data_IF_607166928390
#
_entry.id   IF_607166928390
#
_cell.length_a   1.000
_cell.length_b   1.000
_cell.length_c   1.000
_cell.angle_alpha   90.00
_cell.angle_beta   90.00
_cell.angle_gamma   90.00
#
_symmetry.space_group_name_H-M   'P 1'
#
loop_
_entity.id
_entity.type
_entity.pdbx_description
1 polymer ?
#
# COMPACT_ATOMS: atom_id res chain seq x y z
N UNK A 1 -14.82 -13.21 3.80
CA UNK A 1 -14.85 -12.60 4.81
C UNK A 1 -14.24 -12.52 6.05
N UNK A 2 -14.47 -13.62 7.36
CA UNK A 2 -13.74 -13.52 7.81
C UNK A 2 -12.12 -13.25 8.28
N UNK A 3 -11.71 -13.51 7.01
CA UNK A 3 -10.15 -13.44 6.69
C UNK A 3 -9.51 -12.18 6.59
N UNK A 4 -10.28 -11.99 5.12
CA UNK A 4 -10.33 -10.31 4.24
C UNK A 4 -10.27 -9.19 4.60
N UNK A 5 -11.81 -8.98 5.64
CA UNK A 5 -11.49 -8.00 5.98
C UNK A 5 -10.59 -7.28 7.60
N UNK A 6 -10.56 -8.11 8.44
CA UNK A 6 -9.54 -8.09 9.08
C UNK A 6 -8.60 -7.62 8.54
N UNK A 7 -7.83 -8.75 7.84
CA UNK A 7 -6.60 -8.67 6.84
C UNK A 7 -6.24 -7.32 6.57
N UNK A 8 -7.51 -6.44 5.64
CA UNK A 8 -6.74 -5.48 5.32
C UNK A 8 -6.84 -4.05 6.32
N UNK A 9 -7.81 -4.26 7.10
CA UNK A 9 -7.84 -3.49 8.55
C UNK A 9 -6.41 -3.77 9.07
N UNK A 10 -6.10 -4.63 9.06
CA UNK A 10 -4.61 -5.23 9.75
C UNK A 10 -3.62 -4.57 8.89
N UNK A 11 -3.56 -4.86 7.80
CA UNK A 11 -2.43 -4.28 6.69
C UNK A 11 -2.14 -2.75 6.42
N UNK A 12 -3.71 -2.12 6.68
CA UNK A 12 -3.59 -0.57 6.61
C UNK A 12 -2.74 -0.21 7.75
N UNK A 13 -3.21 -0.75 8.90
CA UNK A 13 -2.74 -0.02 10.28
C UNK A 13 -1.62 -0.21 10.78
N UNK A 14 -0.85 -1.31 10.00
CA UNK A 14 0.97 -2.06 10.21
C UNK A 14 1.51 -0.83 9.59
N UNK A 15 0.92 -0.87 7.94
CA UNK A 15 1.80 -0.32 6.87
C UNK A 15 1.54 1.07 7.31
N UNK A 16 1.02 2.00 7.67
CA UNK A 16 0.75 3.33 8.39
C UNK A 16 1.79 3.46 9.27
N UNK A 17 1.70 3.11 10.08
CA UNK A 17 2.94 2.88 11.60
C UNK A 17 4.22 2.78 10.58
N UNK A 18 4.56 1.45 9.69
CA UNK A 18 5.79 1.47 9.02
C UNK A 18 6.32 2.73 8.52
N UNK A 19 4.94 3.37 7.48
CA UNK A 19 5.41 4.90 6.29
C UNK A 19 5.64 5.51 7.41
N UNK A 20 5.55 5.84 8.54
CA UNK A 20 6.05 6.88 9.36
C UNK A 20 7.51 7.04 9.76
N UNK A 21 8.08 5.28 9.66
CA UNK A 21 9.02 5.21 10.27
C UNK A 21 9.92 5.38 9.44
N UNK A 22 11.11 6.10 9.46
CA UNK A 22 12.12 6.51 8.25
C UNK A 22 13.09 5.48 7.51
N UNK A 23 13.03 5.04 6.57
CA UNK A 23 13.89 3.63 5.84
C UNK A 23 14.73 4.14 4.37
N UNK A 24 14.87 2.29 3.97
CA UNK A 24 15.65 2.68 2.72
C UNK A 24 14.23 3.38 2.04
N UNK A 25 14.81 3.98 0.49
CA UNK A 25 13.68 3.74 -0.70
C UNK A 25 12.67 3.23 -1.05
N UNK A 26 13.17 1.48 -1.16
CA UNK A 26 12.53 0.97 -1.41
C UNK A 26 11.98 0.23 -0.75
N UNK A 27 11.83 0.24 0.86
CA UNK A 27 11.34 -0.55 1.46
C UNK A 27 10.38 0.72 2.24
N UNK A 28 11.07 1.79 2.48
CA UNK A 28 9.55 2.71 2.43
C UNK A 28 8.50 3.23 1.74
N UNK A 29 9.07 2.71 0.25
CA UNK A 29 7.69 2.69 -0.59
C UNK A 29 7.15 1.75 -0.74
N UNK A 30 7.14 0.62 -0.49
CA UNK A 30 6.48 -0.86 0.06
C UNK A 30 5.57 -0.49 0.90
N UNK A 31 6.06 -0.63 2.13
CA UNK A 31 4.78 0.09 3.02
C UNK A 31 3.91 1.09 2.75
N UNK A 32 4.53 2.27 2.31
CA UNK A 32 3.42 3.44 1.51
C UNK A 32 2.34 2.82 0.45
N UNK A 33 2.84 2.26 -0.39
CA UNK A 33 2.13 0.85 -1.58
C UNK A 33 1.25 -0.01 -0.81
N UNK A 34 1.41 -0.55 0.28
CA UNK A 34 0.72 -1.64 1.03
C UNK A 34 -0.06 -0.32 1.45
N UNK A 35 -0.08 0.26 2.39
CA UNK A 35 -1.09 1.39 3.53
C UNK A 35 -2.16 1.88 2.07
N UNK A 36 -2.21 2.14 0.58
CA UNK A 36 -3.16 3.02 0.11
C UNK A 36 -3.50 2.16 -0.82
N UNK A 37 -2.49 1.35 -1.46
CA UNK A 37 -3.47 -0.09 -1.64
C UNK A 37 -4.68 -1.27 -0.48
N UNK A 38 -4.56 -0.90 0.59
CA UNK A 38 -5.35 -1.81 1.57
C UNK A 38 -6.57 -0.48 1.87
N UNK A 39 -6.03 0.96 2.01
CA UNK A 39 -7.14 1.88 2.66
C UNK A 39 -7.87 1.97 1.19
N UNK A 40 -7.88 1.70 -0.29
CA UNK A 40 -8.79 1.75 -1.14
C UNK A 40 -9.53 1.02 -1.24
N UNK A 41 -8.88 -0.54 -1.51
CA UNK A 41 -9.71 -1.45 -1.07
C UNK A 41 -10.94 -1.39 0.29
N UNK A 42 -10.46 -1.01 1.38
CA UNK A 42 -11.60 -0.40 2.87
C UNK A 42 -12.59 0.66 1.76
N UNK A 43 -12.02 1.66 1.55
CA UNK A 43 -13.05 2.51 0.96
C UNK A 43 -13.91 2.36 0.16
N UNK A 44 -13.48 1.12 -1.19
CA UNK A 44 -14.68 0.44 -2.07
C UNK A 44 -15.34 -0.11 -1.02
N UNK A 45 -15.10 -1.08 -0.16
CA UNK A 45 -16.14 -2.03 0.63
C UNK A 45 -16.35 -0.96 1.12
N UNK A 46 -16.30 -0.33 2.33
CA UNK A 46 -17.62 0.98 3.09
C UNK A 46 -18.58 1.82 2.12
N UNK A 47 -17.64 2.26 1.37
CA UNK A 47 -18.64 3.31 -0.14
C UNK A 47 -19.80 2.15 -0.92
N UNK A 48 -19.45 0.55 -0.90
CA UNK A 48 -20.60 -0.15 -1.48
C UNK A 48 -20.34 0.00 -2.92
N UNK A 49 -19.03 -0.10 -3.17
CA UNK A 49 -18.88 0.12 -5.08
C UNK A 49 -19.25 -1.17 -5.59
N UNK A 50 -19.33 -1.75 -7.07
CA UNK A 50 -19.81 -2.91 -7.66
C UNK A 50 -18.49 -3.14 -8.02
N UNK A 51 -17.03 -2.89 -7.27
CA UNK A 51 -15.95 -3.80 -7.24
C UNK A 51 -15.75 -5.06 -6.46
N UNK A 52 -16.90 -4.93 -5.05
CA UNK A 52 -16.76 -5.35 -3.83
C UNK A 52 -17.69 -6.46 -4.32
N UNK A 53 -17.44 -7.78 -3.77
CA UNK A 53 -18.42 -9.09 -3.76
C UNK A 53 -19.20 -8.58 -2.98
N UNK A 54 -19.10 -8.26 -1.76
CA UNK A 54 -20.00 -7.69 -0.29
C UNK A 54 -20.64 -6.77 -0.02
N UNK A 55 -21.43 -6.11 0.48
CA UNK A 55 -22.41 -5.56 0.94
C UNK A 55 -21.86 -5.41 2.58
N UNK A 56 -21.20 -4.14 2.85
CA UNK A 56 -21.14 -3.79 3.96
C UNK A 56 -22.14 -4.14 5.43
N UNK A 57 -23.59 -3.74 4.60
CA UNK A 57 -24.88 -4.25 5.63
C UNK A 57 -25.03 -5.46 5.48
N UNK A 58 -24.37 -6.78 4.94
CA UNK A 58 -24.54 -7.82 5.51
C UNK A 58 -24.03 -8.31 6.60
N UNK A 59 -22.96 -7.50 7.19
CA UNK A 59 -21.99 -7.43 8.24
C UNK A 59 -23.42 -6.55 9.67
N UNK A 60 -24.18 -6.10 9.73
CA UNK A 60 -24.47 -5.18 10.67
C UNK A 60 -25.94 -5.27 10.54
N UNK A 61 -26.33 -4.46 11.70
CA UNK A 61 -27.25 -4.41 12.40
C UNK A 61 -28.44 -3.39 10.99
N UNK A 62 -29.52 -3.47 10.78
CA UNK A 62 -30.64 -2.76 10.13
C UNK A 62 -30.75 -1.16 9.85
N UNK A 63 -29.74 -1.00 10.92
CA UNK A 63 -29.55 0.61 11.91
C UNK A 63 -28.44 1.10 10.90
N UNK A 64 -27.39 0.58 10.24
CA UNK A 64 -26.35 1.02 9.70
C UNK A 64 -26.24 1.08 8.31
N UNK A 65 -26.21 2.34 8.52
CA UNK A 65 -26.14 3.11 6.44
C UNK A 65 -25.03 3.50 6.04
N UNK A 66 -24.56 3.43 4.74
CA UNK A 66 -23.60 3.18 3.97
C UNK A 66 -23.44 4.93 4.01
N UNK A 67 -22.04 5.33 4.42
CA UNK A 67 -22.34 7.21 4.37
C UNK A 67 -20.51 7.10 3.21
N UNK A 68 -21.15 7.80 2.01
CA UNK A 68 -20.48 8.14 1.19
C UNK A 68 -19.38 9.11 0.87
N UNK A 69 -20.06 9.69 1.86
CA UNK A 69 -19.11 11.09 2.62
C UNK A 69 -17.85 10.99 3.76
N UNK A 70 -17.53 10.14 4.24
CA UNK A 70 -16.51 9.77 5.28
C UNK A 70 -15.23 10.03 4.67
N UNK A 71 -15.33 10.19 3.39
CA UNK A 71 -13.73 10.46 2.68
C UNK A 71 -13.74 11.39 1.17
N UNK A 72 -13.68 12.71 1.07
CA UNK A 72 -13.83 13.25 -0.43
C UNK A 72 -13.31 12.22 -1.56
N UNK A 73 -13.86 12.92 -2.30
CA UNK A 73 -13.50 12.15 -3.33
C UNK A 73 -12.13 12.45 -4.14
N UNK A 74 -11.97 13.60 -3.72
CA UNK A 74 -10.49 14.41 -3.80
C UNK A 74 -9.05 13.21 -3.48
N UNK A 75 -9.44 12.60 -2.38
CA UNK A 75 -8.38 12.04 -1.72
C UNK A 75 -8.01 10.78 -2.42
N UNK A 76 -9.68 10.04 -2.66
CA UNK A 76 -9.98 8.67 -3.73
C UNK A 76 -9.15 8.41 -4.59
N UNK A 77 -9.27 10.32 -5.12
CA UNK A 77 -8.56 10.33 -6.55
C UNK A 77 -7.14 10.39 -6.68
N UNK A 78 -6.49 10.90 -5.49
CA UNK A 78 -4.91 10.83 -5.28
C UNK A 78 -4.28 9.69 -4.65
N UNK A 79 -5.47 8.65 -3.84
CA UNK A 79 -4.99 7.44 -3.65
C UNK A 79 -5.06 6.51 -4.53
N UNK A 80 -5.80 6.81 -6.33
CA UNK A 80 -5.72 5.98 -7.07
C UNK A 80 -4.27 6.50 -8.14
N UNK A 81 -4.44 8.28 -8.00
CA UNK A 81 -3.17 8.36 -8.88
C UNK A 81 -1.86 7.61 -8.62
N UNK A 82 -1.35 7.06 -7.37
CA UNK A 82 -0.47 6.91 -6.39
C UNK A 82 -0.18 4.64 -6.86
N UNK A 83 -1.50 4.56 -7.01
CA UNK A 83 -1.10 2.54 -6.73
C UNK A 83 -2.03 1.96 -8.28
N UNK A 84 -2.95 3.08 -9.02
CA UNK A 84 -3.86 2.30 -9.93
C UNK A 84 -2.83 1.82 -11.51
N UNK A 85 -2.04 2.90 -11.98
CA UNK A 85 -1.19 2.42 -13.07
C UNK A 85 0.25 3.15 -12.95
N UNK A 86 1.35 2.98 -14.19
CA UNK A 86 2.25 3.79 -14.71
C UNK A 86 1.42 4.54 -15.10
N UNK A 87 1.03 5.48 -14.76
CA UNK A 87 0.89 6.94 -14.84
C UNK A 87 2.34 8.06 -14.48
N UNK A 88 1.93 8.90 -15.40
CA UNK A 88 2.68 10.26 -15.20
C UNK A 88 2.46 11.22 -13.76
N UNK A 89 1.63 10.91 -13.69
CA UNK A 89 1.47 11.07 -12.11
C UNK A 89 1.69 10.15 -10.44
N UNK A 90 2.45 9.33 -11.07
CA UNK A 90 2.61 8.57 -9.63
C UNK A 90 4.75 8.99 -9.87
N UNK A 91 4.81 9.50 -8.87
CA UNK A 91 5.76 9.72 -8.13
C UNK A 91 6.75 9.07 -7.77
N UNK A 92 8.52 9.41 -7.66
CA UNK A 92 9.07 8.57 -6.62
C UNK A 92 9.72 9.39 -5.57
N UNK A 93 9.47 10.42 -5.90
CA UNK A 93 9.63 11.60 -5.00
C UNK A 93 8.89 11.70 -3.53
N UNK A 94 8.90 11.55 -2.73
CA UNK A 94 8.11 11.47 -1.76
C UNK A 94 7.18 11.86 -0.66
N UNK A 95 7.70 13.55 -1.06
CA UNK A 95 6.61 14.58 -0.81
C UNK A 95 5.67 15.05 -1.72
N UNK A 96 6.13 14.32 -2.82
CA UNK A 96 5.20 14.55 -3.99
C UNK A 96 3.60 13.29 -4.18
N UNK A 97 4.49 12.47 -3.50
CA UNK A 97 3.37 11.51 -3.01
C UNK A 97 2.34 12.00 -2.16
N UNK A 98 1.28 11.58 -2.06
CA UNK A 98 0.06 12.26 -0.83
C UNK A 98 1.05 12.66 0.28
N UNK A 99 1.08 13.87 1.02
CA UNK A 99 1.75 14.21 1.33
C UNK A 99 1.54 13.73 3.48
N UNK A 100 1.99 13.62 3.96
CA UNK A 100 1.89 13.01 5.51
C UNK A 100 0.41 13.47 5.81
N UNK A 101 0.09 15.19 6.07
CA UNK A 101 -1.10 15.56 6.37
C UNK A 101 -2.69 14.86 5.70
N UNK A 102 -1.65 14.74 4.74
CA UNK A 102 -3.17 13.80 3.76
C UNK A 102 -2.97 12.30 4.06
N UNK A 103 -2.27 11.41 4.15
CA UNK A 103 -1.85 10.17 5.39
C UNK A 103 -2.63 10.21 6.29
N UNK A 104 -2.33 11.02 7.02
CA UNK A 104 -2.99 11.22 8.81
C UNK A 104 -4.65 11.62 8.09
N UNK A 105 -5.20 12.11 7.03
CA UNK A 105 -6.57 12.29 7.08
C UNK A 105 -7.53 11.17 6.41
N UNK A 106 -6.12 10.55 5.94
CA UNK A 106 -7.17 9.46 5.04
C UNK A 106 -6.89 8.33 6.65
N UNK A 107 -5.93 7.97 7.03
CA UNK A 107 -5.84 7.14 8.02
C UNK A 107 -6.88 7.24 9.44
N UNK A 108 -7.40 8.49 9.70
CA UNK A 108 -8.21 8.74 10.80
C UNK A 108 -9.93 8.74 10.48
N UNK A 109 -10.01 9.40 8.71
CA UNK A 109 -11.23 8.78 8.29
C UNK A 109 -11.24 7.61 8.54
N UNK A 110 -11.16 6.51 7.80
CA UNK A 110 -11.04 5.31 7.40
C UNK A 110 -11.07 4.49 9.04
N UNK A 111 -10.10 4.91 10.28
CA UNK A 111 -10.39 4.79 11.61
C UNK A 111 -11.87 4.57 12.61
N UNK A 112 -12.38 5.81 11.44
CA UNK A 112 -13.48 6.33 12.34
C UNK A 112 -14.57 5.41 11.57
N UNK A 113 -14.55 5.32 10.06
CA UNK A 113 -15.57 4.50 9.48
C UNK A 113 -15.38 3.03 9.99
N UNK A 114 -14.19 2.49 10.23
CA UNK A 114 -14.07 1.11 10.61
C UNK A 114 -14.29 1.00 12.25
N UNK A 115 -14.61 1.62 13.20
CA UNK A 115 -15.26 2.46 14.68
C UNK A 115 -16.55 1.99 14.68
N UNK A 116 -17.35 2.72 13.41
CA UNK A 116 -18.73 2.77 13.07
C UNK A 116 -18.91 1.59 12.74
N UNK A 117 -18.51 0.76 11.91
CA UNK A 117 -19.26 -0.63 11.05
C UNK A 117 -18.88 -1.75 12.45
N UNK A 118 -18.25 -1.57 13.12
CA UNK A 118 -17.77 -2.29 14.14
C UNK A 118 -18.59 -2.27 15.18
N UNK A 119 -19.04 -1.03 15.71
CA UNK A 119 -20.24 -0.65 16.45
C UNK A 119 -21.65 -1.43 15.66
N UNK A 120 -21.75 -1.23 14.17
CA UNK A 120 -22.99 -1.66 13.91
C UNK A 120 -23.18 -3.24 13.31
N UNK A 121 -22.05 -4.01 13.83
CA UNK A 121 -21.83 -5.70 13.86
C UNK A 121 -23.29 -5.95 14.38
N UNK A 122 -23.71 -7.47 13.90
CA UNK A 122 -24.66 -7.69 14.40
C UNK A 122 -24.01 -9.05 15.58
N UNK A 123 -24.36 -9.42 16.34
CA UNK A 123 -23.63 -10.08 17.37
C UNK A 123 -23.16 -11.81 17.04
N UNK A 124 -23.76 -12.20 15.64
CA UNK A 124 -23.23 -13.38 15.24
C UNK A 124 -21.79 -12.85 14.61
N UNK A 125 -22.04 -11.62 14.18
CA UNK A 125 -20.33 -11.22 13.12
C UNK A 125 -19.40 -10.77 14.63
N UNK A 126 -20.25 -9.85 15.33
CA UNK A 126 -19.11 -9.41 16.40
C UNK A 126 -18.64 -10.65 17.44
N UNK A 127 -19.16 -11.85 17.53
CA UNK A 127 -18.32 -12.92 17.88
C UNK A 127 -16.81 -13.49 17.11
N UNK A 128 -17.10 -13.38 15.63
CA UNK A 128 -16.07 -13.67 14.87
C UNK A 128 -14.98 -12.68 14.83
N UNK A 129 -15.57 -11.31 14.34
CA UNK A 129 -14.55 -10.18 14.56
C UNK A 129 -13.64 -10.17 15.21
N UNK A 130 -12.11 -10.78 14.98
CA UNK A 130 -11.15 -10.70 15.17
C UNK A 130 -10.32 -9.21 14.40
N UNK A 131 -10.19 -8.27 15.30
CA UNK A 131 -9.05 -7.45 14.56
C UNK A 131 -7.69 -8.13 15.33
N UNK A 132 -6.50 -8.31 14.67
CA UNK A 132 -5.60 -8.07 15.32
C UNK A 132 -5.29 -7.66 16.41
N UNK A 133 -4.56 -7.11 17.31
CA UNK A 133 -3.88 -6.45 18.16
C UNK A 133 -3.06 -6.20 17.70
N UNK A 134 -2.83 -5.03 17.02
CA UNK A 134 -1.26 -3.86 16.59
C UNK A 134 -0.04 -4.94 17.13
N UNK A 135 0.50 -5.39 15.64
CA UNK A 135 1.56 -5.76 16.19
C UNK A 135 2.64 -4.89 17.08
N UNK A 136 2.95 -4.51 17.94
CA UNK A 136 3.85 -4.07 18.45
C UNK A 136 4.81 -4.01 18.09
N UNK A 137 5.52 -2.61 17.26
CA UNK A 137 6.97 -3.08 16.44
C UNK A 137 8.00 -2.65 17.54
N UNK A 138 8.30 -3.56 18.10
CA UNK A 138 9.68 -3.32 18.83
C UNK A 138 10.82 -2.65 18.07
N UNK A 139 10.63 -1.47 18.60
CA UNK A 139 11.81 -0.68 18.13
C UNK A 139 12.72 -0.93 19.15
N UNK A 140 13.85 -2.12 18.98
CA UNK A 140 14.88 -2.37 19.03
C UNK A 140 15.62 -1.74 18.80
N UNK A 141 16.34 -0.52 19.76
CA UNK A 141 17.42 0.29 19.56
C UNK A 141 18.82 -0.35 19.27
N UNK A 142 18.91 -0.15 17.75
CA UNK A 142 20.16 -0.87 17.28
C UNK A 142 21.18 0.47 18.02
N UNK A 143 21.58 0.67 18.83
CA UNK A 143 23.20 1.28 19.90
C UNK A 143 24.16 0.67 18.95
N UNK A 144 25.00 1.35 18.32
CA UNK A 144 26.18 0.78 17.42
C UNK A 144 27.25 -0.16 17.92
N UNK A 145 27.94 -0.96 17.67
CA UNK A 145 29.01 -1.70 17.43
C UNK A 145 29.34 -1.51 15.97
N UNK A 146 30.28 -0.69 16.01
CA UNK A 146 31.72 -0.58 15.53
C UNK A 146 32.60 -1.97 15.26
N UNK A 147 32.07 -3.03 13.91
CA UNK A 147 33.12 -3.71 14.31
C UNK A 147 33.31 -4.19 12.37
N UNK A 148 34.59 -3.69 11.32
CA UNK A 148 34.59 -3.97 10.54
C UNK A 148 34.94 -5.82 10.25
N UNK A 149 34.93 -6.12 9.56
CA UNK A 149 35.69 -7.11 8.74
C UNK A 149 35.39 -6.70 7.20
N UNK A 150 36.99 -6.88 6.92
CA UNK A 150 37.26 -6.86 5.26
C UNK A 150 36.94 -7.97 4.87
N UNK A 151 35.99 -8.48 3.86
CA UNK A 151 36.55 -9.37 2.96
C UNK A 151 36.70 -9.06 1.68
N UNK A 152 37.89 -9.25 1.36
CA UNK A 152 38.23 -8.91 -0.41
C UNK A 152 37.74 -9.93 -1.09
N UNK A 153 36.91 -9.44 -2.43
CA UNK A 153 36.44 -10.87 -3.28
C UNK A 153 37.80 -10.38 -4.40
N UNK A 154 38.05 -11.16 -4.67
CA UNK A 154 39.36 -11.71 -6.03
C UNK A 154 38.40 -11.92 -6.99
N UNK A 155 38.24 -10.50 -8.07
CA UNK A 155 37.69 -11.24 -9.06
C UNK A 155 38.90 -11.31 -9.90
N UNK A 156 38.60 -12.71 -10.20
CA UNK A 156 39.78 -13.49 -11.36
C UNK A 156 38.72 -12.72 -12.56
N UNK A 157 39.86 -12.27 -13.24
CA UNK A 157 39.12 -12.09 -14.58
C UNK A 157 39.98 -13.25 -15.43
N UNK A 158 39.06 -14.18 -16.48
CA UNK A 158 39.40 -15.01 -17.16
C UNK A 158 38.94 -14.48 -18.59
N UNK A 159 39.81 -14.14 -19.44
CA UNK A 159 39.38 -14.16 -20.64
C UNK A 159 39.86 -14.78 -21.85
N UNK A 160 38.87 -15.16 -22.64
CA UNK A 160 38.77 -15.40 -24.06
C UNK A 160 37.39 -15.46 -24.72
N UNK A 161 37.10 -14.83 -25.49
CA UNK A 161 36.79 -14.43 -27.27
C UNK A 161 35.86 -15.36 -27.54
N UNK A 162 35.12 -14.39 -28.29
CA UNK A 162 34.51 -14.58 -29.46
C UNK A 162 33.05 -14.94 -29.37
N UNK A 163 31.91 -14.21 -29.83
CA UNK A 163 31.06 -14.40 -31.59
C UNK A 163 30.81 -12.80 -31.94
N UNK A 164 31.76 -12.66 -32.88
CA UNK A 164 31.40 -11.61 -33.90
C UNK A 164 29.88 -11.85 -34.65
N UNK A 165 28.75 -11.55 -34.50
CA UNK A 165 27.57 -10.96 -35.13
C UNK A 165 27.45 -9.93 -35.88
N UNK A 166 28.04 -9.92 -37.34
CA UNK A 166 28.45 -8.54 -38.34
C UNK A 166 26.52 -8.72 -38.44
N UNK A 167 26.13 -7.20 -38.19
CA UNK A 167 24.96 -6.65 -38.87
C UNK A 167 24.82 -6.52 -40.81
N UNK A 168 23.29 -6.79 -40.97
CA UNK A 168 23.06 -5.95 -42.51
C UNK A 168 22.79 -4.87 -42.35
N UNK A 169 23.36 -3.88 -43.64
CA UNK A 169 23.10 -2.59 -43.80
C UNK A 169 21.83 -2.96 -44.87
N UNK A 170 20.26 -2.36 -45.03
CA UNK A 170 20.15 -2.10 -46.04
C UNK A 170 19.13 -0.65 -46.35
N UNK A 171 18.90 -1.02 -47.88
CA UNK A 171 19.03 0.92 -47.83
C UNK A 171 17.77 1.32 -48.24
N UNK A 172 17.79 2.80 -48.34
CA UNK A 172 16.97 3.97 -48.88
C UNK A 172 15.23 3.89 -48.86
N UNK A 173 14.54 4.45 -48.12
CA UNK A 173 13.32 4.79 -48.66
C UNK A 173 12.64 5.88 -49.47
N UNK A 174 11.81 5.73 -50.29
CA UNK A 174 11.95 6.98 -51.40
C UNK A 174 10.77 7.81 -50.38
N UNK A 175 12.16 9.22 -51.55
CA UNK A 175 11.22 10.44 -51.33
C UNK A 175 9.66 10.78 -52.36
N UNK A 176 8.62 11.14 -51.79
CA UNK A 176 7.83 11.91 -52.35
C UNK A 176 6.76 11.45 -51.89
#
# INVERSE_FOLDING_TARGET
MEEHLPYEITLMRESYKLALIPKPWAEHNSFIVAFLNSSRNLIEFFKNKPSCDFDPRMFTRSTYQIEKRFLRDTILTEVNNQISHLTSKRTKVLNEKLGEKLWAELNANLESEISRFEKALTDEYKRIWKLPQSFAISTSNVSGQSSSPTSTVTVTTDSRTDCLIAGPTGPSGPQR
#
